data_IF_827644661456
#
_entry.id   IF_827644661456
#
_cell.length_a   1.000
_cell.length_b   1.000
_cell.length_c   1.000
_cell.angle_alpha   90.00
_cell.angle_beta   90.00
_cell.angle_gamma   90.00
#
_symmetry.space_group_name_H-M   'P 1'
#
loop_
_entity.id
_entity.type
_entity.pdbx_description
1 polymer ?
#
# COMPACT_ATOMS: atom_id res chain seq x y z
N UNK A 1 8.17 0.16 16.85
CA UNK A 1 7.17 -0.85 16.56
C UNK A 1 6.75 -0.63 15.31
N UNK A 2 6.43 -2.05 14.40
CA UNK A 2 6.15 -2.12 13.42
C UNK A 2 4.34 -2.87 13.22
N UNK A 3 3.65 -1.43 12.70
CA UNK A 3 2.13 -2.18 12.19
C UNK A 3 2.37 -2.62 10.74
N UNK A 4 1.56 -3.79 10.55
CA UNK A 4 1.60 -4.18 9.08
C UNK A 4 2.89 -5.40 8.87
N UNK A 5 3.80 -5.90 9.54
CA UNK A 5 5.26 -6.47 9.22
C UNK A 5 4.83 -7.11 7.98
N UNK A 6 3.94 -8.47 8.27
CA UNK A 6 3.88 -9.52 7.58
C UNK A 6 3.12 -8.97 6.12
N UNK A 7 2.84 -7.95 5.67
CA UNK A 7 2.49 -7.13 4.41
C UNK A 7 3.49 -7.25 3.17
N UNK A 8 3.04 -7.25 2.35
CA UNK A 8 4.25 -6.65 0.74
C UNK A 8 5.42 -5.68 1.42
N UNK A 9 4.95 -5.04 1.80
CA UNK A 9 6.00 -3.44 2.43
C UNK A 9 6.84 -3.51 3.17
N UNK A 10 5.80 -3.94 4.39
CA UNK A 10 6.43 -4.48 5.78
C UNK A 10 7.37 -5.18 6.06
N UNK A 11 6.94 -6.47 5.28
CA UNK A 11 8.66 -7.26 5.28
C UNK A 11 9.81 -6.84 4.71
N UNK A 12 9.83 -6.05 3.50
CA UNK A 12 11.13 -5.22 3.74
C UNK A 12 11.43 -4.01 4.65
N UNK A 13 10.32 -3.52 5.23
CA UNK A 13 10.62 -2.78 6.12
C UNK A 13 11.33 -3.43 7.51
N UNK A 14 10.90 -4.94 7.64
CA UNK A 14 11.49 -5.26 8.57
C UNK A 14 13.12 -5.79 8.31
N UNK A 15 13.25 -6.34 7.15
CA UNK A 15 14.85 -6.72 7.02
C UNK A 15 15.51 -5.19 6.81
N UNK A 16 14.90 -3.93 6.74
CA UNK A 16 16.02 -2.77 6.78
C UNK A 16 16.24 -2.64 8.04
N UNK A 17 15.36 -2.49 8.45
CA UNK A 17 15.61 -2.17 10.27
C UNK A 17 16.61 -2.87 10.88
N UNK A 18 16.68 -4.25 10.88
CA UNK A 18 17.48 -5.50 11.30
C UNK A 18 19.01 -5.18 10.56
N UNK A 19 18.55 -4.27 9.16
CA UNK A 19 20.40 -4.44 8.85
C UNK A 19 20.63 -3.12 8.95
N UNK A 20 20.22 -2.25 9.42
CA UNK A 20 20.44 -1.09 10.38
C UNK A 20 20.42 -0.73 11.83
N UNK A 21 20.48 -2.25 12.30
CA UNK A 21 20.62 -2.72 13.60
C UNK A 21 19.88 -2.38 14.72
N UNK A 22 18.62 -1.93 14.44
CA UNK A 22 17.65 -1.71 15.44
C UNK A 22 16.43 -2.97 15.34
N UNK A 23 16.19 -2.50 16.58
CA UNK A 23 15.36 -3.53 17.74
C UNK A 23 13.75 -3.26 17.08
N UNK A 24 13.35 -4.42 16.74
CA UNK A 24 11.56 -3.99 16.25
C UNK A 24 10.47 -5.04 17.17
N UNK A 25 9.45 -4.36 17.45
CA UNK A 25 8.37 -4.87 17.78
C UNK A 25 7.24 -5.02 16.61
N UNK A 26 6.72 -6.27 16.54
CA UNK A 26 5.97 -6.66 15.34
C UNK A 26 4.63 -6.96 16.01
N UNK A 27 3.57 -6.11 15.62
CA UNK A 27 1.76 -6.62 15.71
C UNK A 27 1.87 -7.37 14.62
N UNK A 28 1.30 -8.76 14.98
CA UNK A 28 1.45 -10.37 13.91
C UNK A 28 -0.11 -11.05 14.30
N UNK A 29 -1.25 -11.05 13.15
CA UNK A 29 -1.91 -11.62 13.49
C UNK A 29 -1.48 -13.23 13.19
N UNK A 30 -2.36 -13.94 13.88
CA UNK A 30 -2.41 -15.60 14.24
C UNK A 30 -2.15 -16.10 13.09
N UNK A 31 -1.07 -17.24 13.19
CA UNK A 31 -1.12 -18.02 11.94
C UNK A 31 -0.28 -17.26 10.69
N UNK A 32 -0.16 -15.93 10.75
CA UNK A 32 0.62 -14.95 10.32
C UNK A 32 2.22 -15.01 10.23
N UNK A 33 2.42 -15.23 11.05
CA UNK A 33 4.10 -15.45 11.80
C UNK A 33 5.00 -16.20 10.94
N UNK A 34 4.75 -17.08 9.81
CA UNK A 34 5.44 -17.54 8.82
C UNK A 34 5.52 -16.89 7.41
N UNK A 35 4.89 -15.63 7.20
CA UNK A 35 5.25 -14.90 6.55
C UNK A 35 6.68 -13.72 7.11
N UNK A 36 7.06 -13.92 8.30
CA UNK A 36 8.30 -13.33 8.97
C UNK A 36 9.60 -14.06 7.98
N UNK A 37 10.56 -13.42 7.36
CA UNK A 37 12.09 -14.24 7.28
C UNK A 37 12.90 -14.32 8.36
N UNK A 38 12.87 -13.42 9.30
CA UNK A 38 13.99 -13.10 10.16
C UNK A 38 13.20 -12.82 11.97
N UNK A 39 12.09 -13.82 11.70
CA UNK A 39 11.31 -13.51 13.02
C UNK A 39 12.28 -13.72 14.03
N UNK A 40 13.26 -14.60 14.19
CA UNK A 40 13.87 -14.57 15.62
C UNK A 40 14.79 -13.61 15.83
N UNK A 41 15.15 -11.94 15.06
CA UNK A 41 15.71 -10.63 15.85
C UNK A 41 14.83 -9.68 15.79
N UNK A 42 13.41 -10.09 16.24
CA UNK A 42 11.94 -9.30 16.09
C UNK A 42 11.57 -9.92 17.87
N UNK A 43 11.04 -8.78 18.29
CA UNK A 43 9.81 -9.41 19.43
C UNK A 43 8.77 -9.36 18.65
N UNK A 44 7.92 -10.23 18.71
CA UNK A 44 6.63 -10.92 17.92
C UNK A 44 5.54 -11.08 19.20
N UNK A 45 4.51 -9.82 18.96
CA UNK A 45 2.95 -9.34 19.98
C UNK A 45 2.03 -10.19 18.62
N UNK A 46 1.28 -11.16 19.27
CA UNK A 46 0.27 -11.48 18.45
C UNK A 46 -1.16 -10.95 18.58
N UNK A 47 -1.70 -10.54 17.93
CA UNK A 47 -2.62 -9.27 17.78
C UNK A 47 -3.05 -9.05 16.71
N UNK A 48 -4.81 -8.18 16.72
CA UNK A 48 -4.66 -7.66 15.33
C UNK A 48 -4.59 -6.66 15.75
N UNK A 49 -5.53 -5.48 14.95
CA UNK A 49 -5.66 -3.92 14.78
C UNK A 49 -6.93 -3.07 15.75
N UNK A 50 -7.92 -4.24 15.65
CA UNK A 50 -8.90 -4.34 16.81
C UNK A 50 -8.41 -4.48 18.43
N UNK A 51 -7.20 -5.17 18.82
CA UNK A 51 -6.46 -5.62 20.28
C UNK A 51 -6.32 -4.72 20.75
N UNK A 52 -6.52 -3.80 21.29
CA UNK A 52 -5.76 -2.62 22.41
C UNK A 52 -4.70 -3.10 22.93
N UNK A 53 -4.93 -4.24 23.44
CA UNK A 53 -4.04 -5.08 24.68
C UNK A 53 -2.31 -5.04 23.59
N UNK A 54 -2.79 -6.12 22.59
CA UNK A 54 -1.61 -6.27 21.94
C UNK A 54 -1.01 -4.74 21.03
N UNK A 55 -1.65 -3.43 20.85
CA UNK A 55 -1.13 -2.43 20.41
C UNK A 55 -0.46 -2.06 21.52
N UNK A 56 -0.99 -2.22 23.07
CA UNK A 56 0.12 -1.20 23.74
C UNK A 56 1.13 -2.24 23.97
N UNK A 57 1.16 -3.56 24.03
CA UNK A 57 2.26 -4.39 24.15
C UNK A 57 3.12 -4.51 23.24
N UNK A 58 2.81 -3.97 21.73
CA UNK A 58 3.81 -3.88 20.73
C UNK A 58 4.60 -2.53 20.71
N UNK A 59 3.98 -1.64 21.50
CA UNK A 59 4.17 -0.04 21.24
C UNK A 59 5.54 0.03 22.89
N UNK A 60 5.14 -1.00 23.89
CA UNK A 60 6.21 -1.26 24.99
C UNK A 60 8.00 -1.05 24.95
N UNK A 61 8.06 0.00 25.20
CA UNK A 61 9.86 0.27 25.33
C UNK A 61 10.20 0.89 23.51
N UNK A 62 9.59 1.24 22.75
CA UNK A 62 9.60 1.48 21.32
C UNK A 62 9.89 3.38 21.66
N UNK A 63 10.85 3.86 20.46
CA UNK A 63 11.09 5.35 20.49
C UNK A 63 10.29 5.44 18.85
N UNK A 64 9.49 4.91 18.15
CA UNK A 64 9.11 5.46 17.17
C UNK A 64 7.98 4.38 16.56
N UNK A 65 7.22 4.64 15.99
CA UNK A 65 6.22 3.75 15.17
C UNK A 65 5.89 3.86 13.50
N UNK A 66 5.90 2.99 13.36
CA UNK A 66 5.63 2.61 11.42
C UNK A 66 4.26 2.58 11.65
N UNK A 67 3.44 2.55 11.14
CA UNK A 67 1.88 2.75 10.71
C UNK A 67 1.93 1.83 8.96
N UNK A 68 2.36 0.57 9.06
CA UNK A 68 2.28 0.30 7.47
C UNK A 68 1.16 -0.54 7.01
N UNK A 69 0.05 -0.95 7.73
CA UNK A 69 -0.91 -1.69 7.38
C UNK A 69 -2.00 -0.92 6.15
N UNK A 70 -2.42 -1.60 5.18
CA UNK A 70 -2.57 -1.44 3.93
C UNK A 70 -3.45 -2.29 3.12
N UNK A 71 -4.82 -2.31 2.61
CA UNK A 71 -5.40 -3.28 1.67
C UNK A 71 -5.78 -2.54 0.29
N UNK A 72 -5.60 -3.30 -0.49
CA UNK A 72 -6.49 -2.66 -2.03
C UNK A 72 -7.59 -3.19 -2.25
N UNK A 73 -8.45 -4.01 -1.65
CA UNK A 73 -9.63 -4.53 -1.59
C UNK A 73 -10.23 -4.80 -0.28
N UNK A 74 -11.40 -4.56 -0.11
CA UNK A 74 -12.33 -5.28 0.93
C UNK A 74 -12.51 -6.25 0.80
N UNK A 75 -12.73 -7.01 2.33
CA UNK A 75 -13.91 -8.14 2.65
C UNK A 75 -14.24 -8.03 3.70
N UNK A 76 -15.63 -7.08 3.63
CA UNK A 76 -16.37 -6.96 4.69
C UNK A 76 -17.08 -8.41 5.91
N UNK A 77 -17.03 -9.67 4.94
CA UNK A 77 -17.54 -10.52 5.74
C UNK A 77 -16.54 -11.34 6.81
N UNK A 78 -15.19 -10.54 6.45
CA UNK A 78 -14.07 -10.59 7.44
C UNK A 78 -13.60 -9.99 8.36
N UNK A 79 -14.47 -9.05 8.50
CA UNK A 79 -14.06 -7.28 9.22
C UNK A 79 -12.87 -6.54 8.40
N UNK A 80 -12.34 -6.82 6.78
CA UNK A 80 -11.41 -6.50 6.58
C UNK A 80 -11.88 -5.46 5.26
N UNK A 81 -12.05 -4.01 5.99
CA UNK A 81 -12.58 -3.00 5.03
C UNK A 81 -11.57 -1.67 5.01
N UNK A 82 -11.66 -1.05 4.37
CA UNK A 82 -10.72 0.20 4.29
C UNK A 82 -10.74 1.37 5.41
N UNK A 83 -12.07 1.30 6.06
CA UNK A 83 -12.43 2.09 7.00
C UNK A 83 -11.48 1.29 8.42
N UNK A 84 -11.64 0.20 8.77
CA UNK A 84 -11.02 -0.62 9.74
C UNK A 84 -9.79 -0.49 9.62
N UNK A 85 -9.02 -0.84 8.70
CA UNK A 85 -7.31 -0.66 8.54
C UNK A 85 -6.51 0.39 8.34
N UNK A 86 -7.76 1.36 7.39
CA UNK A 86 -6.59 2.18 7.22
C UNK A 86 -6.80 3.33 7.66
N UNK A 87 -7.84 3.65 8.69
CA UNK A 87 -8.38 4.76 9.52
C UNK A 87 -8.82 4.47 11.32
N UNK A 88 -9.48 3.60 11.40
CA UNK A 88 -9.87 3.03 12.81
C UNK A 88 -8.57 3.03 13.85
N UNK A 89 -8.02 1.56 12.57
CA UNK A 89 -6.74 0.97 12.94
C UNK A 89 -5.54 2.30 13.34
N UNK A 90 -5.42 2.75 12.03
CA UNK A 90 -4.11 4.26 12.16
C UNK A 90 -4.42 4.89 13.24
N UNK A 91 -5.76 5.47 13.58
CA UNK A 91 -5.92 6.15 14.59
C UNK A 91 -5.90 5.59 16.16
N UNK A 92 -6.34 4.36 16.31
CA UNK A 92 -6.14 3.27 17.45
C UNK A 92 -4.65 3.46 17.69
N UNK A 93 -3.36 2.85 17.10
CA UNK A 93 -1.83 3.30 16.86
C UNK A 93 -1.37 4.55 17.78
N UNK A 94 -2.61 5.73 16.64
CA UNK A 94 -1.90 7.41 16.77
C UNK A 94 -2.21 7.42 18.55
N UNK A 95 -3.41 7.22 19.23
CA UNK A 95 -4.02 7.46 20.68
C UNK A 95 -3.07 6.83 21.09
N UNK A 96 -2.62 5.43 21.13
CA UNK A 96 -1.71 4.57 21.89
C UNK A 96 -0.41 5.22 22.33
N UNK A 97 0.02 5.63 20.85
CA UNK A 97 1.44 6.39 20.64
C UNK A 97 1.46 7.24 21.87
N UNK A 98 0.06 8.40 21.32
CA UNK A 98 0.77 9.42 22.18
C UNK A 98 0.15 9.42 23.62
N UNK A 99 -0.34 8.20 24.32
CA UNK A 99 -0.62 7.57 26.04
C UNK A 99 1.00 7.56 26.38
N UNK A 100 1.67 6.56 25.39
CA UNK A 100 2.53 5.82 25.94
C UNK A 100 3.77 6.90 25.54
N UNK A 101 3.73 8.49 25.59
CA UNK A 101 4.77 9.64 25.21
C UNK A 101 5.69 9.07 23.46
N UNK A 102 5.35 8.32 22.75
CA UNK A 102 5.91 8.22 21.60
C UNK A 102 5.69 9.17 20.72
N UNK A 103 6.31 10.14 20.54
CA UNK A 103 6.48 11.32 19.35
C UNK A 103 6.79 10.80 18.34
N UNK A 104 7.49 9.85 17.89
CA UNK A 104 8.27 9.49 16.60
C UNK A 104 6.94 8.75 15.71
N UNK A 105 6.48 9.57 14.53
CA UNK A 105 5.28 8.56 13.66
C UNK A 105 5.66 8.43 12.37
N UNK A 106 5.27 7.20 12.28
CA UNK A 106 5.52 7.07 10.16
C UNK A 106 4.30 6.52 9.94
N UNK A 107 3.78 7.47 8.44
CA UNK A 107 2.14 6.69 8.54
C UNK A 107 2.58 6.18 6.97
N UNK A 108 2.43 5.28 6.46
CA UNK A 108 2.03 4.60 5.01
C UNK A 108 0.50 5.32 4.60
N UNK A 109 0.70 6.29 3.94
CA UNK A 109 -0.88 6.74 3.20
C UNK A 109 -0.35 6.01 1.70
N UNK A 110 -0.93 6.85 0.40
CA UNK A 110 -1.04 6.23 -0.39
C UNK A 110 -1.24 7.68 -1.49
N UNK A 111 0.06 8.02 -2.58
CA UNK A 111 -0.58 9.02 -3.59
C UNK A 111 -1.95 8.62 -4.20
N UNK A 112 -2.72 9.92 -4.15
CA UNK A 112 -4.04 10.34 -4.59
C UNK A 112 -4.74 10.44 -3.56
N UNK A 113 -4.50 10.32 -2.15
CA UNK A 113 -5.43 10.27 -0.75
C UNK A 113 -5.78 11.71 -0.91
N UNK A 114 -7.02 11.77 -1.21
CA UNK A 114 -8.10 12.93 -0.96
C UNK A 114 -9.24 13.13 -0.01
N UNK A 115 -9.92 13.77 0.11
CA UNK A 115 -11.36 13.80 1.29
C UNK A 115 -12.83 13.57 0.34
N UNK A 116 -12.26 13.46 -0.97
CA UNK A 116 -13.78 13.32 -1.94
C UNK A 116 -13.35 12.40 -3.18
N UNK A 117 -12.57 11.49 -2.54
CA UNK A 117 -11.91 10.62 -3.32
C UNK A 117 -12.71 9.07 -3.34
N UNK A 118 -12.16 8.07 -3.71
CA UNK A 118 -12.64 6.74 -3.28
C UNK A 118 -12.82 6.38 -2.28
N UNK A 119 -13.29 5.18 -1.47
CA UNK A 119 -13.50 4.35 -0.16
C UNK A 119 -12.08 4.55 0.36
N UNK A 120 -10.89 4.23 -0.46
CA UNK A 120 -9.57 3.92 -0.16
C UNK A 120 -9.16 4.85 -0.08
N UNK A 121 -9.16 5.71 -0.95
CA UNK A 121 -8.67 7.53 -1.19
C UNK A 121 -8.97 8.78 0.40
N UNK A 122 -10.09 8.47 0.21
CA UNK A 122 -11.02 9.06 1.52
C UNK A 122 -10.39 8.19 2.96
N UNK A 123 -10.45 7.21 3.49
CA UNK A 123 -9.91 6.17 4.29
C UNK A 123 -8.45 6.68 4.80
N UNK A 124 -7.61 6.47 3.66
CA UNK A 124 -6.28 7.19 3.58
C UNK A 124 -5.98 8.67 4.14
N UNK A 125 -6.89 9.53 3.68
CA UNK A 125 -6.86 11.20 4.16
C UNK A 125 -7.40 10.71 5.24
N UNK A 126 -8.15 10.76 5.89
CA UNK A 126 -8.80 10.30 7.28
C UNK A 126 -7.93 10.29 7.82
N UNK A 127 -7.04 9.28 8.23
CA UNK A 127 -5.67 8.59 8.69
C UNK A 127 -4.92 9.63 9.01
N UNK A 128 -4.66 10.71 7.82
CA UNK A 128 -3.29 11.61 7.49
C UNK A 128 -3.33 13.25 8.63
N UNK A 129 -4.88 13.55 8.35
CA UNK A 129 -5.99 14.57 8.89
C UNK A 129 -6.05 13.88 10.37
N UNK A 130 -5.96 12.98 11.29
CA UNK A 130 -6.56 12.62 12.24
C UNK A 130 -4.69 12.61 12.97
N UNK A 131 -3.84 11.98 12.55
CA UNK A 131 -2.13 12.45 12.62
C UNK A 131 -1.75 13.69 12.63
N UNK A 132 -2.22 14.38 11.71
CA UNK A 132 -1.73 16.13 11.75
C UNK A 132 -1.97 16.46 12.84
N UNK A 133 -3.29 16.09 13.35
CA UNK A 133 -4.05 16.69 14.67
C UNK A 133 -4.11 15.82 15.94
N UNK A 134 -2.92 14.84 16.20
CA UNK A 134 -1.85 14.28 17.00
C UNK A 134 -1.38 14.69 17.77
N UNK A 135 -0.69 15.99 17.15
CA UNK A 135 0.32 16.68 17.54
C UNK A 135 1.85 16.29 18.07
N UNK A 136 2.27 14.67 17.13
CA UNK A 136 2.89 14.10 17.39
C UNK A 136 4.18 14.47 16.23
N UNK A 137 5.48 13.96 16.07
CA UNK A 137 6.57 13.83 15.28
C UNK A 137 6.55 13.19 14.06
N UNK A 138 4.88 13.38 13.12
CA UNK A 138 4.59 12.50 11.87
C UNK A 138 5.61 12.55 10.83
N UNK A 139 5.70 12.16 10.09
CA UNK A 139 6.13 11.95 8.92
C UNK A 139 4.88 10.89 7.82
N UNK A 140 4.19 11.50 6.75
CA UNK A 140 3.51 10.50 6.63
C UNK A 140 3.93 10.41 4.43
N UNK A 141 4.23 9.03 4.15
CA UNK A 141 4.89 9.08 2.95
C UNK A 141 3.33 8.36 2.01
N UNK A 142 3.79 9.48 0.66
CA UNK A 142 2.31 8.50 0.07
C UNK A 142 3.06 8.12 -1.14
N UNK A 143 3.23 6.54 -0.96
CA UNK A 143 3.99 5.45 -2.08
C UNK A 143 2.91 5.57 -2.91
N UNK A 144 3.29 6.25 -4.57
CA UNK A 144 2.66 5.64 -5.79
C UNK A 144 2.34 3.88 -6.02
N UNK A 145 2.81 3.65 -7.55
CA UNK A 145 2.58 1.80 -7.73
C UNK A 145 4.21 1.42 -6.78
N UNK A 146 4.15 0.51 -5.82
CA UNK A 146 5.43 0.04 -5.21
C UNK A 146 5.35 -1.30 -6.30
N UNK A 147 6.65 -1.82 -6.52
CA UNK A 147 6.84 -2.91 -7.33
C UNK A 147 7.86 -3.64 -6.51
N UNK A 148 8.03 -4.65 -6.96
CA UNK A 148 9.09 -5.98 -6.36
C UNK A 148 8.94 -7.12 -6.11
N UNK A 149 9.76 -8.17 -5.47
CA UNK A 149 9.74 -9.36 -5.55
C UNK A 149 8.30 -9.64 -4.36
N UNK A 150 7.37 -10.10 -4.24
CA UNK A 150 6.45 -10.66 -3.09
C UNK A 150 6.64 -11.18 -2.27
N UNK A 151 7.97 -11.83 -2.50
CA UNK A 151 8.11 -12.99 -1.52
C UNK A 151 7.73 -13.97 -1.16
N UNK A 152 6.95 -14.75 -2.00
CA UNK A 152 5.71 -16.09 -1.96
C UNK A 152 4.75 -15.37 -2.58
N UNK A 153 3.10 -16.11 -2.12
CA UNK A 153 2.34 -16.21 -3.60
C UNK A 153 1.32 -15.71 -2.43
N UNK A 154 1.26 -14.75 -1.45
CA UNK A 154 0.11 -14.50 -0.26
C UNK A 154 0.21 -13.09 -0.51
N UNK A 155 1.33 -12.21 -0.89
CA UNK A 155 1.12 -11.06 -0.90
C UNK A 155 0.87 -10.42 -1.90
N UNK A 156 -0.30 -9.00 -2.19
CA UNK A 156 -0.94 -8.73 -3.16
C UNK A 156 0.57 -7.57 -4.01
N UNK A 157 0.97 -8.09 -4.90
CA UNK A 157 2.25 -7.10 -5.74
C UNK A 157 1.81 -6.85 -7.10
N UNK A 158 1.81 -5.77 -8.02
CA UNK A 158 1.50 -5.30 -8.83
C UNK A 158 1.39 -6.01 -10.09
N UNK A 159 2.99 -6.00 -10.02
CA UNK A 159 3.71 -6.90 -11.64
C UNK A 159 3.17 -7.89 -11.81
N UNK A 160 2.99 -8.85 -10.47
CA UNK A 160 2.88 -10.42 -10.67
C UNK A 160 1.17 -9.96 -10.60
N UNK A 161 0.79 -9.35 -10.14
CA UNK A 161 -0.97 -9.12 -10.67
C UNK A 161 -1.37 -9.12 -11.72
N UNK A 162 -0.82 -8.15 -12.37
CA UNK A 162 -0.82 -7.73 -13.96
C UNK A 162 -0.01 -8.64 -14.90
N UNK A 163 0.69 -9.80 -14.06
CA UNK A 163 0.73 -10.96 -14.81
C UNK A 163 0.14 -11.97 -15.02
N UNK A 164 -0.34 -12.25 -13.98
CA UNK A 164 -1.97 -12.68 -13.68
C UNK A 164 -3.17 -12.84 -14.40
N UNK A 165 -3.56 -11.67 -14.17
CA UNK A 165 -5.13 -11.22 -14.28
C UNK A 165 -4.92 -10.92 -15.88
N UNK A 166 -3.91 -10.63 -16.15
CA UNK A 166 -3.41 -9.80 -17.50
C UNK A 166 -2.64 -10.18 -18.68
N UNK A 167 -1.82 -10.34 -18.40
CA UNK A 167 -0.71 -10.86 -19.76
C UNK A 167 -0.50 -12.28 -19.70
N UNK A 168 -1.18 -13.08 -19.21
CA UNK A 168 -1.22 -14.35 -19.31
C UNK A 168 -2.22 -15.35 -20.04
N UNK A 169 -3.52 -14.52 -19.97
CA UNK A 169 -4.64 -14.70 -20.54
C UNK A 169 -4.10 -14.22 -21.91
N UNK A 170 -5.03 -15.32 -22.39
CA UNK A 170 -4.94 -14.93 -24.29
C UNK A 170 -5.38 -14.38 -25.35
N UNK A 171 -6.11 -12.73 -23.81
CA UNK A 171 -6.85 -11.86 -24.81
C UNK A 171 -5.65 -10.72 -24.92
N UNK A 172 -5.61 -9.90 -25.61
CA UNK A 172 -4.81 -8.54 -25.82
C UNK A 172 -5.26 -8.02 -24.60
N UNK A 173 -3.75 -7.15 -23.61
CA UNK A 173 -4.32 -5.82 -22.90
C UNK A 173 -5.25 -5.15 -22.90
N UNK A 174 -6.13 -4.69 -21.93
CA UNK A 174 -7.02 -3.44 -22.46
C UNK A 174 -6.03 -1.92 -22.15
N UNK A 175 -5.60 -1.19 -23.03
CA UNK A 175 -4.98 0.37 -23.28
C UNK A 175 -6.59 1.07 -22.68
N UNK A 176 -6.84 1.58 -21.43
CA UNK A 176 -7.78 1.87 -21.01
C UNK A 176 -7.76 3.50 -21.26
N UNK A 177 -8.84 4.23 -21.67
CA UNK A 177 -8.74 5.52 -21.99
C UNK A 177 -10.64 6.22 -21.39
N UNK A 178 -10.14 7.39 -21.22
CA UNK A 178 -11.60 8.16 -20.81
C UNK A 178 -12.57 8.66 -21.79
N UNK A 179 -13.45 9.05 -21.67
CA UNK A 179 -14.33 9.72 -22.79
C UNK A 179 -14.06 8.80 -24.19
N UNK A 180 -14.31 9.71 -25.32
CA UNK A 180 -15.01 9.25 -26.26
C UNK A 180 -13.86 9.17 -27.29
N UNK A 181 -12.25 8.93 -27.08
CA UNK A 181 -10.92 9.23 -27.88
C UNK A 181 -10.07 8.32 -27.67
N UNK A 182 -10.15 7.07 -28.42
CA UNK A 182 -9.22 5.68 -28.29
C UNK A 182 -7.55 6.33 -28.58
N UNK A 183 -7.65 7.48 -29.25
CA UNK A 183 -5.90 8.20 -29.62
C UNK A 183 -5.53 7.94 -28.04
N UNK A 184 -6.01 8.56 -27.34
CA UNK A 184 -5.09 8.49 -25.64
C UNK A 184 -5.34 7.13 -25.09
N UNK A 185 -5.50 6.26 -25.82
CA UNK A 185 -5.74 4.90 -25.03
C UNK A 185 -4.31 4.28 -24.19
N UNK A 186 -4.05 4.21 -23.05
CA UNK A 186 -3.18 4.12 -22.43
C UNK A 186 -1.71 5.12 -21.99
N UNK A 187 -2.52 6.32 -22.02
CA UNK A 187 -1.98 7.51 -21.87
C UNK A 187 -2.01 7.80 -20.67
N UNK A 188 -2.16 7.05 -19.32
CA UNK A 188 -1.91 7.90 -18.50
C UNK A 188 -1.05 7.16 -17.40
N UNK A 189 -0.40 8.43 -16.59
CA UNK A 189 1.37 8.19 -16.12
C UNK A 189 1.26 7.82 -14.50
N UNK A 190 2.07 6.90 -14.40
CA UNK A 190 2.85 6.49 -13.62
C UNK A 190 3.82 6.70 -12.97
N UNK A 191 4.23 6.73 -11.88
CA UNK A 191 5.48 6.73 -11.15
C UNK A 191 6.07 5.81 -10.47
N UNK A 192 5.78 4.42 -11.05
CA UNK A 192 6.38 3.34 -10.08
C UNK A 192 7.96 3.26 -8.50
N UNK A 193 7.56 2.73 -7.92
CA UNK A 193 8.74 2.81 -6.91
C UNK A 193 9.11 1.70 -6.15
N UNK A 194 10.47 1.37 -6.69
CA UNK A 194 11.16 -0.24 -5.99
C UNK A 194 10.89 -0.09 -4.63
N UNK A 195 10.25 -1.56 -4.07
CA UNK A 195 9.49 -2.37 -2.60
C UNK A 195 11.38 -1.21 -1.62
N UNK A 196 12.35 -1.66 -2.07
CA UNK A 196 13.71 -1.56 -1.34
C UNK A 196 13.86 -0.10 -1.15
N UNK A 197 13.53 0.88 -1.69
CA UNK A 197 13.83 2.04 -1.95
C UNK A 197 12.05 2.67 -0.96
N UNK A 198 11.18 2.30 -0.79
CA UNK A 198 10.35 2.63 -0.16
C UNK A 198 10.91 2.48 1.54
N UNK A 199 11.31 0.93 1.60
CA UNK A 199 11.58 0.04 2.82
C UNK A 199 12.60 0.86 3.69
N UNK A 200 13.79 1.65 2.79
CA UNK A 200 14.89 2.58 3.14
C UNK A 200 14.73 3.70 3.54
N UNK A 201 13.59 4.44 2.82
CA UNK A 201 12.75 5.97 2.73
C UNK A 201 12.23 5.19 4.46
N UNK A 202 12.02 4.74 4.29
CA UNK A 202 10.72 4.55 5.58
C UNK A 202 11.91 4.39 7.21
N UNK A 203 12.56 3.28 6.78
CA UNK A 203 13.47 3.38 8.28
C UNK A 203 14.34 4.17 8.27
N UNK A 204 15.40 5.17 7.46
CA UNK A 204 16.01 6.29 7.14
C UNK A 204 15.04 7.70 7.93
N UNK A 205 13.82 7.74 7.88
CA UNK A 205 13.02 8.52 8.52
C UNK A 205 12.75 8.47 9.90
N UNK A 206 13.15 7.55 10.39
CA UNK A 206 13.09 7.17 11.93
C UNK A 206 13.68 8.20 12.41
N UNK A 207 15.43 8.72 11.93
CA UNK A 207 16.22 9.35 12.90
C UNK A 207 16.18 10.60 12.12
N UNK A 208 15.69 11.73 11.36
CA UNK A 208 15.74 12.10 10.06
C UNK A 208 14.31 13.19 10.20
N UNK A 209 14.84 13.88 11.60
CA UNK A 209 14.26 15.34 11.94
C UNK A 209 13.65 16.32 11.40
N UNK A 210 14.46 15.99 9.81
CA UNK A 210 14.06 17.40 8.93
C UNK A 210 12.40 17.09 8.43
N UNK A 211 12.44 15.41 8.45
CA UNK A 211 11.54 15.11 7.83
C UNK A 211 10.43 15.43 9.10
N UNK A 212 9.97 15.36 10.04
CA UNK A 212 8.93 15.73 10.64
C UNK A 212 8.14 17.01 10.41
N UNK A 213 6.69 16.44 10.64
CA UNK A 213 5.33 17.47 10.15
C UNK A 213 5.29 17.20 8.47
N UNK A 214 5.77 16.45 8.23
CA UNK A 214 5.77 17.00 6.60
C UNK A 214 5.22 15.34 6.01
N UNK A 215 4.30 15.58 4.66
CA UNK A 215 3.59 14.90 3.61
C UNK A 215 4.93 14.71 2.31
N UNK A 216 5.25 13.54 1.91
CA UNK A 216 5.80 13.26 1.11
C UNK A 216 5.60 12.19 0.06
N UNK A 217 5.07 12.87 -0.73
CA UNK A 217 4.99 11.32 -2.21
C UNK A 217 5.77 10.42 -2.63
N UNK A 218 5.85 9.40 -2.86
CA UNK A 218 7.25 8.82 -3.04
C UNK A 218 7.16 8.21 -4.44
N UNK A 219 8.14 8.18 -5.41
CA UNK A 219 7.59 7.29 -6.97
C UNK A 219 8.85 7.61 -7.75
N UNK A 220 9.23 6.80 -8.38
CA UNK A 220 10.40 6.78 -9.98
C UNK A 220 10.06 7.89 -10.42
N UNK A 221 10.75 7.17 -11.64
CA UNK A 221 10.76 7.83 -13.12
C UNK A 221 9.08 7.65 -13.49
N UNK A 222 8.49 8.48 -14.31
CA UNK A 222 7.22 8.68 -14.91
C UNK A 222 7.58 7.72 -15.95
N UNK A 223 5.96 6.73 -16.38
CA UNK A 223 5.87 5.88 -16.91
C UNK A 223 4.27 5.89 -17.74
N UNK A 224 4.19 5.77 -19.39
CA UNK A 224 2.66 5.43 -19.43
C UNK A 224 2.29 4.14 -19.35
N UNK A 225 1.02 3.89 -19.05
CA UNK A 225 0.39 2.60 -19.06
C UNK A 225 0.91 1.56 -19.92
N UNK A 226 0.97 1.96 -20.89
CA UNK A 226 0.78 1.19 -22.17
C UNK A 226 2.20 0.81 -22.36
N UNK A 227 3.34 1.65 -21.95
CA UNK A 227 4.73 1.15 -21.78
C UNK A 227 5.23 0.40 -20.50
N UNK A 228 4.25 0.69 -19.30
CA UNK A 228 4.45 -0.32 -17.99
C UNK A 228 4.06 -1.92 -18.45
N UNK A 229 2.90 -1.84 -19.49
CA UNK A 229 2.61 -3.34 -19.79
C UNK A 229 3.45 -4.08 -20.89
N UNK A 230 4.45 -3.02 -21.86
CA UNK A 230 5.50 -3.63 -22.75
C UNK A 230 6.77 -3.87 -22.03
N UNK A 231 7.09 -3.10 -20.56
CA UNK A 231 7.99 -3.43 -20.27
C UNK A 231 8.08 -4.39 -19.16
N UNK A 232 7.10 -4.86 -18.22
CA UNK A 232 7.20 -5.78 -17.89
C UNK A 232 6.42 -7.80 -18.51
N UNK A 233 5.77 -7.32 -20.00
CA UNK A 233 5.36 -8.23 -20.44
C UNK A 233 6.88 -8.22 -21.29
N UNK A 234 7.31 -7.69 -21.59
CA UNK A 234 9.13 -8.30 -22.38
C UNK A 234 9.94 -8.91 -20.72
N UNK A 235 9.84 -8.20 -19.74
CA UNK A 235 10.33 -9.23 -18.63
C UNK A 235 10.12 -10.16 -18.58
N UNK A 236 9.18 -10.68 -18.75
CA UNK A 236 8.30 -12.44 -18.71
C UNK A 236 8.73 -13.13 -19.95
N UNK A 237 9.49 -12.38 -21.07
CA UNK A 237 9.52 -13.00 -22.41
C UNK A 237 8.60 -13.52 -23.19
N UNK A 238 7.45 -12.00 -22.89
CA UNK A 238 6.41 -12.25 -23.97
C UNK A 238 5.96 -10.86 -24.47
N UNK A 239 5.41 -11.34 -25.86
CA UNK A 239 4.94 -9.96 -26.61
C UNK A 239 3.20 -10.29 -26.24
N UNK A 240 2.81 -8.59 -25.26
CA UNK A 240 1.52 -8.47 -25.37
C UNK A 240 0.87 -7.64 -26.41
N UNK A 241 0.13 -8.00 -26.67
CA UNK A 241 -0.63 -7.10 -28.06
C UNK A 241 -1.90 -6.33 -27.02
N UNK A 242 -2.26 -4.87 -27.24
CA UNK A 242 -3.14 -3.98 -26.49
C UNK A 242 -4.10 -3.37 -27.34
N UNK A 243 -5.07 -3.37 -26.90
CA UNK A 243 -6.44 -2.61 -27.75
C UNK A 243 -6.55 -1.84 -26.62
N UNK A 244 -7.42 -0.29 -27.16
CA UNK A 244 -7.95 0.30 -27.02
C UNK A 244 -9.42 0.22 -25.91
N UNK A 245 -9.69 -0.10 -24.72
CA UNK A 245 -10.68 -0.18 -24.34
C UNK A 245 -11.40 0.93 -23.33
N UNK A 246 -12.58 1.06 -23.60
CA UNK A 246 -13.18 2.67 -22.85
C UNK A 246 -13.51 2.09 -21.52
N UNK A 247 -13.25 3.37 -20.71
CA UNK A 247 -13.05 2.85 -18.92
C UNK A 247 -14.30 2.86 -18.56
N UNK A 248 -15.20 3.10 -19.43
CA UNK A 248 -16.86 3.24 -18.69
C UNK A 248 -17.35 2.34 -18.73
N UNK A 249 -16.89 1.20 -19.82
CA UNK A 249 -16.91 -0.32 -19.80
C UNK A 249 -17.19 -1.14 -18.50
N UNK A 250 -15.38 -0.81 -18.55
CA UNK A 250 -14.78 -1.69 -17.38
C UNK A 250 -15.13 -1.29 -16.12
N UNK A 251 -15.92 0.14 -15.79
CA UNK A 251 -16.36 0.68 -14.59
C UNK A 251 -17.88 0.09 -14.81
N UNK A 252 -18.71 -0.11 -15.35
CA UNK A 252 -19.58 -0.92 -15.51
C UNK A 252 -19.77 -1.89 -14.60
N UNK A 253 -18.79 -2.94 -15.24
CA UNK A 253 -18.16 -4.22 -15.29
C UNK A 253 -18.40 -4.38 -13.40
N UNK A 254 -17.24 -3.37 -13.35
CA UNK A 254 -16.88 -3.39 -12.01
C UNK A 254 -17.56 -2.83 -11.04
N UNK A 255 -18.52 -2.14 -11.49
CA UNK A 255 -19.98 -1.79 -10.27
C UNK A 255 -20.63 -3.07 -10.08
N UNK A 256 -21.16 -3.44 -11.09
CA UNK A 256 -21.50 -5.07 -11.12
C UNK A 256 -21.29 -5.97 -10.32
N UNK A 257 -19.53 -6.58 -10.57
CA UNK A 257 -18.85 -7.56 -10.24
C UNK A 257 -17.85 -7.18 -9.22
N UNK A 258 -17.68 -6.26 -8.52
CA UNK A 258 -16.44 -5.87 -7.59
C UNK A 258 -16.71 -6.93 -6.25
N UNK A 259 -17.99 -6.76 -6.10
CA UNK A 259 -18.29 -7.75 -4.68
C UNK A 259 -17.93 -9.35 -5.14
N UNK A 260 -17.60 -9.72 -5.92
CA UNK A 260 -17.09 -11.09 -6.33
C UNK A 260 -16.03 -11.54 -6.47
N UNK A 261 -14.81 -12.05 -5.39
CA UNK A 261 -14.03 -12.19 -5.69
C UNK A 261 -12.74 -12.80 -6.64
N UNK A 262 -13.51 -13.61 -7.83
CA UNK A 262 -13.17 -13.82 -8.82
C UNK A 262 -12.93 -12.59 -9.96
N UNK A 263 -14.15 -11.74 -9.73
CA UNK A 263 -13.88 -10.45 -10.57
C UNK A 263 -12.46 -9.19 -10.32
N UNK A 264 -11.31 -9.29 -11.48
CA UNK A 264 -10.01 -8.80 -11.07
C UNK A 264 -9.68 -7.52 -10.66
N UNK A 265 -10.51 -6.76 -10.78
CA UNK A 265 -10.76 -5.33 -10.90
C UNK A 265 -11.99 -4.66 -9.90
N UNK A 266 -11.59 -3.68 -8.78
CA UNK A 266 -12.57 -3.35 -8.20
C UNK A 266 -13.18 -1.72 -8.76
N UNK A 267 -14.13 -1.08 -8.50
CA UNK A 267 -14.67 0.05 -8.98
C UNK A 267 -13.62 1.24 -8.48
N UNK A 268 -13.21 0.55 -7.50
CA UNK A 268 -12.21 2.00 -6.67
C UNK A 268 -10.52 2.05 -7.85
N UNK A 269 -10.35 0.58 -7.95
CA UNK A 269 -9.20 0.34 -8.43
C UNK A 269 -9.07 0.93 -9.64
N UNK A 270 -10.11 0.78 -10.49
CA UNK A 270 -10.30 1.32 -11.87
C UNK A 270 -10.23 2.89 -11.71
N UNK A 271 -10.98 3.42 -10.72
CA UNK A 271 -11.03 5.02 -10.75
C UNK A 271 -9.71 5.49 -10.72
N UNK A 272 -8.56 4.69 -9.61
CA UNK A 272 -7.51 5.35 -8.94
C UNK A 272 -6.32 5.33 -9.98
N UNK A 273 -6.63 4.14 -11.00
CA UNK A 273 -5.74 3.10 -12.47
C UNK A 273 -5.88 5.23 -12.71
N UNK A 274 -7.31 5.35 -13.13
CA UNK A 274 -7.49 6.50 -14.51
C UNK A 274 -6.94 8.09 -13.75
N UNK A 275 -7.00 8.05 -12.94
CA UNK A 275 -6.34 9.67 -12.53
C UNK A 275 -4.74 10.12 -12.56
N UNK A 276 -4.07 8.83 -12.86
CA UNK A 276 -2.35 9.14 -12.82
C UNK A 276 -2.27 8.76 -11.36
N UNK A 277 -1.32 8.35 -11.40
CA UNK A 277 -0.50 8.21 -10.04
C UNK A 277 1.28 8.40 -10.12
N UNK A 278 1.10 9.88 -10.58
CA UNK A 278 2.75 10.44 -10.81
C UNK A 278 3.03 11.42 -9.19
N UNK A 279 4.51 11.31 -9.12
CA UNK A 279 4.69 12.12 -7.46
C UNK A 279 5.96 13.07 -8.86
#
# INVERSE_FOLDING_TARGET
ALFGATGFVGSYIVDELISQGMEANLMVREGSENKLLQKEKCRIIKGDIDDEIAINETLDGCGAVIYAIGIIREFPNRGITYENLHFNGAKRCIDAAKEKGINRFILMSANGAKMNGTSYQSTKYNSEEYLKFADLDYTIFRPSLIFGDPRGNDRPEFCTQLKKDMLNLPFPAPNFYKGFNPLKAGNFEMSPIHIKDVASIFVKSIKEMSLVKKTYCLGGDTYYWQDIIKIISSAYGKKKWTIPAPAIIIQGFAFLFDRFQWFPITKDQITMLLESNVC
#
